data_IF_805850260352
#
_entry.id   IF_805850260352
#
_cell.length_a   1.000
_cell.length_b   1.000
_cell.length_c   1.000
_cell.angle_alpha   90.00
_cell.angle_beta   90.00
_cell.angle_gamma   90.00
#
_symmetry.space_group_name_H-M   'P 1'
#
loop_
_entity.id
_entity.type
_entity.pdbx_description
1 polymer ?
#
# COMPACT_ATOMS: atom_id res chain seq x y z
N UNK A 1 18.10 -8.47 -2.69
CA UNK A 1 16.48 -7.81 -2.20
C UNK A 1 17.07 -6.21 -2.14
N UNK A 2 16.28 -5.32 -3.22
CA UNK A 2 16.19 -4.00 -2.94
C UNK A 2 15.26 -3.92 -1.83
N UNK A 3 15.72 -2.75 -0.93
CA UNK A 3 15.16 -2.31 -0.03
C UNK A 3 14.89 -1.14 0.27
N UNK A 4 13.77 0.40 -0.02
CA UNK A 4 14.24 1.68 0.37
C UNK A 4 14.16 2.02 1.43
N UNK A 5 15.13 2.87 2.08
CA UNK A 5 15.19 3.38 3.50
C UNK A 5 15.06 4.10 4.33
N UNK A 6 15.29 5.44 2.79
CA UNK A 6 14.84 6.90 3.04
C UNK A 6 14.35 7.24 1.63
N UNK A 7 14.13 8.58 1.38
CA UNK A 7 14.15 9.37 0.04
C UNK A 7 14.92 10.96 0.71
N UNK A 8 15.66 11.35 -0.49
CA UNK A 8 16.21 12.94 -0.06
C UNK A 8 14.82 14.06 -0.65
N UNK A 9 13.81 13.15 -0.83
CA UNK A 9 12.76 14.77 -1.19
C UNK A 9 12.35 15.74 -0.26
N UNK A 10 12.13 16.87 -0.22
CA UNK A 10 12.08 17.24 0.89
C UNK A 10 10.42 17.36 1.10
N UNK A 11 9.87 17.27 2.34
CA UNK A 11 8.35 17.32 2.49
C UNK A 11 8.37 18.88 3.42
N UNK A 12 7.83 19.26 3.06
CA UNK A 12 7.26 20.94 2.93
C UNK A 12 6.12 21.20 4.13
N UNK A 13 5.23 20.07 4.23
CA UNK A 13 4.23 20.04 5.38
C UNK A 13 4.64 18.66 6.20
N UNK A 14 4.41 18.76 7.60
CA UNK A 14 4.57 18.01 8.91
C UNK A 14 3.29 16.74 8.13
N UNK A 15 4.06 15.58 8.09
CA UNK A 15 3.16 14.48 7.45
C UNK A 15 1.95 13.92 8.49
N UNK A 16 1.30 14.66 8.69
CA UNK A 16 -0.28 14.36 10.31
C UNK A 16 -0.98 13.39 9.29
N UNK A 17 -1.07 12.96 8.36
CA UNK A 17 -2.63 11.85 7.62
C UNK A 17 -1.78 11.04 7.62
N UNK A 18 -0.63 10.86 7.08
CA UNK A 18 0.55 9.97 7.06
C UNK A 18 0.83 8.99 8.25
N UNK A 19 0.86 9.90 9.47
CA UNK A 19 0.81 9.40 10.78
C UNK A 19 -0.06 8.64 11.39
N UNK A 20 -1.39 9.63 11.38
CA UNK A 20 -2.56 9.03 11.54
C UNK A 20 -2.69 7.82 11.06
N UNK A 21 -2.80 7.65 9.80
CA UNK A 21 -2.83 6.23 8.99
C UNK A 21 -2.42 5.42 9.66
N UNK A 22 -1.34 5.53 9.60
CA UNK A 22 0.35 4.49 10.42
C UNK A 22 -0.10 4.15 11.62
N UNK A 23 -0.74 4.94 12.51
CA UNK A 23 -1.39 5.04 13.68
C UNK A 23 -2.38 4.37 13.97
N UNK A 24 -3.23 4.06 12.89
CA UNK A 24 -4.52 3.71 13.67
C UNK A 24 -4.21 2.13 12.98
N UNK A 25 -3.63 1.97 11.80
CA UNK A 25 -3.12 0.01 11.33
C UNK A 25 -2.15 0.20 12.56
N UNK A 26 -1.61 0.79 12.95
CA UNK A 26 -0.61 -0.51 14.30
C UNK A 26 -1.32 -0.25 15.41
N UNK A 27 -2.01 0.40 15.61
CA UNK A 27 -3.40 0.26 16.76
C UNK A 27 -4.53 -0.96 16.34
N UNK A 28 -4.85 -1.07 15.10
CA UNK A 28 -5.77 -2.24 15.13
C UNK A 28 -4.99 -3.36 15.05
N UNK A 29 -3.62 -3.35 14.32
CA UNK A 29 -2.99 -4.61 14.12
C UNK A 29 -2.56 -5.10 15.65
N UNK A 30 -2.54 -3.92 16.34
CA UNK A 30 -2.22 -4.62 18.34
C UNK A 30 -3.28 -5.17 18.64
N UNK A 31 -4.49 -4.73 18.59
CA UNK A 31 -5.86 -5.67 18.76
C UNK A 31 -5.72 -6.72 17.99
N UNK A 32 -5.66 -7.00 17.07
CA UNK A 32 -5.84 -8.55 16.75
C UNK A 32 -4.14 -9.18 16.45
N UNK A 33 -3.05 -8.96 16.90
CA UNK A 33 -2.60 -10.08 17.81
C UNK A 33 -2.77 -10.12 19.01
N UNK A 34 -3.39 -9.08 19.92
CA UNK A 34 -3.98 -9.59 21.00
C UNK A 34 -4.93 -10.69 21.41
N UNK A 35 -5.74 -10.43 20.03
CA UNK A 35 -7.34 -11.38 20.37
C UNK A 35 -6.35 -12.80 19.78
N UNK A 36 -5.40 -12.52 18.57
CA UNK A 36 -4.93 -13.84 18.17
C UNK A 36 -4.18 -14.80 18.87
N UNK A 37 -3.51 -13.66 20.50
CA UNK A 37 -2.85 -14.23 21.53
C UNK A 37 -3.83 -15.37 22.46
N UNK A 38 -4.62 -14.62 22.33
CA UNK A 38 -5.72 -14.73 23.62
C UNK A 38 -6.90 -15.97 22.45
N UNK A 39 -7.59 -15.99 21.78
CA UNK A 39 -8.55 -16.58 21.36
C UNK A 39 -8.27 -16.54 19.46
N UNK A 40 -7.48 -17.12 18.66
CA UNK A 40 -7.53 -17.74 17.22
C UNK A 40 -7.99 -17.63 16.84
N UNK A 41 -9.20 -18.48 17.12
CA UNK A 41 -10.60 -18.72 15.63
C UNK A 41 -11.29 -17.17 15.90
N UNK A 42 -11.29 -16.19 17.22
CA UNK A 42 -12.16 -15.27 16.77
C UNK A 42 -11.18 -14.31 16.01
N UNK A 43 -9.59 -14.27 15.94
CA UNK A 43 -8.83 -13.68 15.31
C UNK A 43 -9.00 -13.86 13.73
N UNK A 44 -9.34 -15.34 13.23
CA UNK A 44 -9.69 -15.20 12.08
C UNK A 44 -10.86 -14.96 11.54
N UNK A 45 -11.57 -15.37 12.41
CA UNK A 45 -13.06 -14.54 12.05
C UNK A 45 -13.58 -13.13 11.62
N UNK A 46 -12.00 -12.45 12.45
CA UNK A 46 -12.47 -11.13 12.00
C UNK A 46 -11.97 -11.21 10.79
N UNK A 47 -10.94 -11.30 10.56
CA UNK A 47 -10.29 -11.04 9.34
C UNK A 47 -11.43 -11.30 8.38
N UNK A 48 -11.85 -12.38 8.35
CA UNK A 48 -13.45 -12.81 7.10
C UNK A 48 -14.04 -11.62 7.29
N UNK A 49 -14.68 -11.35 8.58
CA UNK A 49 -15.53 -10.44 8.86
C UNK A 49 -15.38 -8.85 8.25
N UNK A 50 -14.16 -8.74 8.47
CA UNK A 50 -14.04 -6.98 7.67
C UNK A 50 -12.53 -7.47 6.74
N UNK A 51 -11.91 -8.41 6.10
CA UNK A 51 -11.27 -8.96 4.91
C UNK A 51 -12.22 -8.10 3.70
N UNK A 52 -12.35 -7.70 2.67
CA UNK A 52 -12.88 -7.95 1.42
C UNK A 52 -12.79 -9.53 0.84
N UNK A 53 -13.76 -10.41 0.55
CA UNK A 53 -13.84 -11.23 0.06
C UNK A 53 -15.00 -10.79 -1.43
N UNK A 54 -14.39 -11.68 -2.06
CA UNK A 54 -15.15 -11.18 -3.68
C UNK A 54 -16.44 -11.50 -3.69
N UNK A 55 -16.19 -13.03 -3.60
CA UNK A 55 -17.19 -13.52 -3.00
C UNK A 55 -18.77 -13.22 -2.36
N UNK A 56 -18.25 -12.25 -1.33
CA UNK A 56 -18.73 -11.80 -0.28
C UNK A 56 -19.16 -10.48 -0.18
N UNK A 57 -19.46 -10.12 -1.86
CA UNK A 57 -19.17 -8.83 -2.02
C UNK A 57 -19.79 -7.82 -0.69
N UNK A 58 -18.99 -6.92 -0.19
CA UNK A 58 -19.89 -5.94 1.05
C UNK A 58 -18.57 -4.77 1.01
N UNK A 59 -19.69 -3.72 -0.04
CA UNK A 59 -19.16 -2.37 0.28
C UNK A 59 -18.30 -2.00 1.21
N UNK A 60 -18.85 -2.10 2.40
CA UNK A 60 -17.92 -1.64 3.74
C UNK A 60 -16.63 -2.71 3.88
N UNK A 61 -16.57 -3.42 3.26
CA UNK A 61 -15.62 -4.24 3.61
C UNK A 61 -14.02 -3.68 2.36
N UNK A 62 -14.86 -2.93 1.71
CA UNK A 62 -13.40 -2.39 0.79
C UNK A 62 -12.72 -1.43 1.54
N UNK A 63 -13.42 -0.73 2.52
CA UNK A 63 -12.73 0.40 3.79
C UNK A 63 -11.97 -0.72 5.00
N UNK A 64 -12.83 -1.67 5.74
CA UNK A 64 -12.13 -1.78 6.63
C UNK A 64 -10.53 -2.85 6.44
N UNK A 65 -10.60 -3.77 5.13
CA UNK A 65 -9.94 -4.35 4.67
C UNK A 65 -8.28 -3.57 4.47
N UNK A 66 -8.54 -2.37 4.56
CA UNK A 66 -7.63 -1.67 4.36
C UNK A 66 -6.54 -1.33 5.52
N UNK A 67 -7.05 -1.61 6.84
CA UNK A 67 -6.75 -1.40 8.03
C UNK A 67 -6.52 -2.68 8.60
N UNK A 68 -6.94 -3.98 8.06
CA UNK A 68 -6.25 -5.29 8.70
C UNK A 68 -4.98 -5.74 7.86
N UNK A 69 -4.68 -6.51 8.76
CA UNK A 69 -3.05 -7.19 8.46
C UNK A 69 -3.06 -9.06 8.99
N UNK A 70 -2.90 -9.63 7.55
CA UNK A 70 -2.15 -10.40 7.52
C UNK A 70 -1.23 -11.45 8.72
N UNK A 71 -0.48 -10.17 9.32
CA UNK A 71 1.25 -10.43 9.97
C UNK A 71 2.16 -9.42 10.24
N UNK A 72 2.99 -9.42 10.90
CA UNK A 72 3.56 -8.52 11.57
C UNK A 72 4.41 -7.87 10.05
N UNK A 73 5.26 -8.83 9.39
CA UNK A 73 5.91 -8.87 7.95
C UNK A 73 5.14 -7.62 7.26
N UNK A 74 3.85 -8.53 7.13
CA UNK A 74 3.50 -7.16 6.25
C UNK A 74 2.66 -5.87 6.56
N UNK A 75 2.01 -5.71 8.15
CA UNK A 75 1.96 -4.27 8.41
C UNK A 75 3.08 -3.75 8.58
N UNK A 76 4.23 -4.11 8.77
CA UNK A 76 5.75 -3.36 9.49
C UNK A 76 6.66 -3.00 7.45
N UNK A 77 6.08 -3.88 6.46
CA UNK A 77 6.26 -3.42 5.40
C UNK A 77 5.34 -2.47 4.69
N UNK A 78 4.00 -2.11 4.79
CA UNK A 78 3.16 -1.14 4.71
C UNK A 78 3.27 -0.45 5.35
N UNK A 79 3.50 0.33 6.51
CA UNK A 79 3.77 1.36 7.33
C UNK A 79 5.66 1.94 6.99
N UNK A 80 6.21 0.95 6.62
CA UNK A 80 7.83 1.13 5.98
C UNK A 80 7.35 2.60 4.64
N UNK A 81 6.23 1.58 4.08
CA UNK A 81 6.79 2.21 2.72
C UNK A 81 5.85 3.31 2.83
N UNK A 82 4.97 3.59 3.33
CA UNK A 82 3.47 5.05 3.60
C UNK A 82 4.29 5.73 4.09
N UNK A 83 5.41 5.28 5.43
CA UNK A 83 6.19 6.51 6.00
C UNK A 83 7.33 7.24 4.78
N UNK A 84 7.79 6.10 4.20
CA UNK A 84 8.96 6.91 2.90
C UNK A 84 8.27 7.72 1.81
N UNK A 85 7.49 7.42 1.44
CA UNK A 85 6.75 7.77 0.34
C UNK A 85 5.35 8.43 0.47
N UNK A 86 4.96 8.47 1.47
CA UNK A 86 3.08 9.31 2.22
C UNK A 86 3.40 10.46 2.37
N UNK A 87 4.63 11.15 2.95
CA UNK A 87 4.65 12.46 3.18
C UNK A 87 4.84 13.36 2.44
N UNK A 88 5.77 12.99 1.24
CA UNK A 88 5.80 13.85 0.05
C UNK A 88 4.08 14.19 -0.51
N UNK A 89 3.75 12.89 -0.69
CA UNK A 89 2.41 12.57 -1.31
C UNK A 89 1.16 13.81 -0.58
N UNK A 90 1.73 13.66 0.59
CA UNK A 90 0.65 14.40 1.65
C UNK A 90 1.18 16.58 1.61
N UNK A 91 2.26 16.51 1.30
CA UNK A 91 2.89 17.60 1.06
C UNK A 91 2.30 18.27 -0.18
N UNK A 92 2.30 17.26 -1.36
CA UNK A 92 1.45 17.69 -2.97
C UNK A 92 0.29 17.74 -2.65
N UNK A 93 -0.51 17.11 -1.51
CA UNK A 93 -1.96 17.17 -1.77
C UNK A 93 -2.55 18.23 -0.59
N UNK A 94 -1.80 18.28 0.42
CA UNK A 94 -2.45 18.41 1.95
C UNK A 94 -3.09 17.30 2.27
N UNK A 95 -3.45 17.65 3.85
CA UNK A 95 -3.19 16.63 4.35
C UNK A 95 -4.76 16.03 4.27
N UNK A 96 -6.09 16.41 3.89
CA UNK A 96 -7.54 16.44 4.22
C UNK A 96 -7.77 15.30 2.26
N UNK A 97 -6.83 15.80 1.41
CA UNK A 97 -6.57 15.19 0.20
C UNK A 97 -6.00 13.95 0.12
N UNK A 98 -5.06 14.60 0.53
CA UNK A 98 -4.05 12.74 1.00
C UNK A 98 -4.50 12.06 1.62
N UNK A 99 -5.92 12.03 2.29
CA UNK A 99 -6.26 11.11 2.93
C UNK A 99 -7.29 10.46 2.30
N UNK A 100 -7.97 11.60 1.30
CA UNK A 100 -9.11 10.66 0.91
C UNK A 100 -8.47 10.37 -0.48
N UNK A 101 -7.23 10.19 -1.11
CA UNK A 101 -6.56 9.73 -2.11
C UNK A 101 -6.33 8.54 -1.98
N UNK A 102 -5.52 8.34 -0.59
CA UNK A 102 -5.36 7.21 -0.26
C UNK A 102 -6.67 5.86 0.07
N UNK A 103 -7.72 6.40 0.29
CA UNK A 103 -8.97 5.90 0.57
C UNK A 103 -8.80 5.45 -1.14
N UNK A 104 -9.04 6.46 -1.84
CA UNK A 104 -9.67 6.79 -2.78
C UNK A 104 -8.96 5.07 -4.20
N UNK A 105 -7.78 5.40 -3.60
CA UNK A 105 -6.81 4.11 -4.23
C UNK A 105 -7.00 2.84 -3.73
N UNK A 106 -7.18 2.74 -2.53
CA UNK A 106 -7.12 1.58 -1.86
C UNK A 106 -8.53 0.95 -2.19
N UNK A 107 -9.74 1.68 -2.66
CA UNK A 107 -11.10 0.93 -3.04
C UNK A 107 -10.63 0.58 -4.47
N UNK A 108 -9.83 1.78 -5.47
CA UNK A 108 -9.71 1.07 -6.98
C UNK A 108 -8.84 -0.33 -6.68
N UNK A 109 -8.09 -0.63 -6.31
CA UNK A 109 -7.70 -2.14 -6.10
C UNK A 109 -8.07 -2.67 -5.63
N UNK A 110 -9.12 -2.45 -4.52
CA UNK A 110 -10.23 -3.72 -4.28
C UNK A 110 -10.94 -4.37 -5.59
N UNK A 111 -11.41 -2.68 -6.52
CA UNK A 111 -12.49 -2.91 -7.30
C UNK A 111 -11.90 -3.69 -8.31
N UNK A 112 -10.15 -3.43 -8.82
CA UNK A 112 -9.54 -4.37 -9.42
C UNK A 112 -9.13 -5.58 -9.51
N UNK A 113 -9.07 -6.04 -8.08
CA UNK A 113 -8.91 -7.32 -7.87
C UNK A 113 -10.33 -8.18 -7.72
N UNK A 114 -11.63 -7.28 -7.54
CA UNK A 114 -12.68 -8.32 -7.72
C UNK A 114 -12.83 -8.61 -9.08
N UNK A 115 -12.56 -7.61 -10.16
CA UNK A 115 -12.76 -8.15 -11.42
C UNK A 115 -11.78 -8.89 -12.44
N UNK A 116 -10.61 -8.92 -11.59
CA UNK A 116 -9.69 -10.06 -11.92
C UNK A 116 -9.99 -11.25 -11.23
N UNK A 117 -10.49 -11.58 -10.24
CA UNK A 117 -10.83 -12.86 -9.40
C UNK A 117 -11.95 -12.67 -8.84
N UNK A 118 -13.34 -12.21 -9.37
CA UNK A 118 -14.51 -12.72 -8.80
C UNK A 118 -14.92 -13.53 -7.84
N UNK A 119 -14.65 -14.70 -8.32
CA UNK A 119 -14.99 -16.02 -7.54
C UNK A 119 -14.01 -16.38 -6.11
N UNK A 120 -13.26 -15.51 -5.68
CA UNK A 120 -12.19 -15.78 -4.53
C UNK A 120 -13.29 -15.82 -3.42
N UNK A 121 -13.12 -16.44 -2.62
CA UNK A 121 -13.19 -16.75 -1.73
C UNK A 121 -12.30 -16.34 -0.31
N UNK A 122 -11.23 -15.99 -1.03
CA UNK A 122 -9.89 -15.34 0.36
C UNK A 122 -10.11 -14.19 0.34
N UNK A 123 -10.13 -13.87 1.79
CA UNK A 123 -10.55 -12.62 2.27
C UNK A 123 -8.79 -11.27 2.24
N UNK A 124 -9.10 -10.37 1.12
CA UNK A 124 -8.38 -9.80 1.05
C UNK A 124 -7.70 -8.54 2.25
N UNK A 125 -7.00 -8.49 2.96
CA UNK A 125 -6.41 -7.61 3.80
C UNK A 125 -5.51 -6.49 3.45
N UNK A 126 -5.08 -5.49 4.00
CA UNK A 126 -3.61 -4.67 3.94
C UNK A 126 -4.30 -3.76 3.42
N UNK A 127 -3.22 -2.38 4.04
CA UNK A 127 -3.03 -0.95 3.41
C UNK A 127 -2.35 -0.97 1.95
N UNK A 128 -2.05 -2.15 1.47
CA UNK A 128 -0.79 -2.15 0.51
C UNK A 128 -1.44 -2.04 -1.01
N UNK A 129 -2.68 -1.92 -1.50
CA UNK A 129 -3.23 -1.23 -2.27
C UNK A 129 -3.60 0.31 -2.70
N UNK A 130 -3.97 0.64 -1.11
CA UNK A 130 -3.23 2.18 -1.20
C UNK A 130 -2.47 2.53 -1.07
N UNK A 131 -1.53 1.93 -0.95
CA UNK A 131 -0.03 2.17 -0.50
C UNK A 131 0.44 2.27 -2.33
N UNK A 132 0.08 1.37 -2.76
CA UNK A 132 0.51 1.31 -4.52
C UNK A 132 0.25 2.14 -5.37
N UNK A 133 -1.34 2.77 -4.83
CA UNK A 133 -1.55 3.96 -5.47
C UNK A 133 -0.83 5.38 -5.01
N UNK A 134 0.14 5.31 -3.94
CA UNK A 134 0.63 6.04 -3.29
C UNK A 134 1.95 6.41 -3.79
N UNK A 135 2.51 4.76 -4.65
CA UNK A 135 4.00 5.14 -5.08
C UNK A 135 3.93 5.31 -6.25
N UNK A 136 2.54 5.31 -7.22
CA UNK A 136 2.51 5.28 -8.36
C UNK A 136 2.33 6.49 -8.45
N UNK A 137 1.87 7.99 -7.68
CA UNK A 137 1.59 8.84 -7.88
C UNK A 137 2.79 9.49 -7.41
N UNK A 138 3.66 9.17 -6.42
CA UNK A 138 4.74 9.37 -6.25
C UNK A 138 6.25 9.36 -7.33
N UNK A 139 6.03 8.35 -8.31
CA UNK A 139 6.94 7.40 -9.50
C UNK A 139 6.17 9.07 -10.40
N UNK A 140 5.30 9.43 -10.60
CA UNK A 140 4.97 10.34 -11.44
C UNK A 140 5.50 11.37 -11.64
N UNK A 141 5.42 12.16 -10.13
CA UNK A 141 5.68 13.48 -9.44
C UNK A 141 6.96 13.80 -9.01
N UNK A 142 7.30 12.93 -8.56
CA UNK A 142 9.03 12.86 -8.01
C UNK A 142 9.95 11.96 -8.93
N UNK A 143 10.18 11.90 -10.20
CA UNK A 143 10.40 10.50 -10.81
C UNK A 143 12.10 10.66 -10.90
N UNK A 144 12.52 11.53 -10.42
CA UNK A 144 13.95 11.97 -10.44
C UNK A 144 14.18 11.86 -8.70
N UNK A 145 13.72 11.80 -7.58
CA UNK A 145 13.98 11.81 -6.58
C UNK A 145 14.80 10.98 -6.16
N UNK A 146 15.70 10.94 -5.20
CA UNK A 146 16.90 10.12 -4.83
C UNK A 146 16.61 9.24 -3.64
N UNK A 147 16.09 7.92 -3.72
CA UNK A 147 15.62 6.96 -2.95
C UNK A 147 16.85 5.94 -2.85
N UNK A 148 17.20 6.01 -1.14
CA UNK A 148 18.39 5.17 -0.57
C UNK A 148 17.55 4.07 -0.60
N UNK A 149 18.32 3.21 -0.86
CA UNK A 149 18.25 1.25 -1.27
C UNK A 149 19.32 0.57 -0.05
N UNK A 150 19.01 -0.28 0.09
CA UNK A 150 20.17 -1.02 0.90
C UNK A 150 19.67 -2.59 -0.06
N UNK A 151 21.15 -3.33 -0.03
CA UNK A 151 20.74 -4.19 -0.59
C UNK A 151 21.85 -5.50 0.12
N UNK A 152 21.30 -6.41 0.41
CA UNK A 152 22.28 -7.74 1.08
C UNK A 152 22.87 -8.79 -0.25
N UNK A 153 24.25 -8.13 -0.29
CA UNK A 153 25.03 -9.32 -1.37
C UNK A 153 26.08 -10.50 -0.46
N UNK A 154 25.47 -11.55 -0.53
CA UNK A 154 26.18 -11.88 0.14
C UNK A 154 26.26 -12.00 2.01
N UNK A 155 27.19 -11.62 2.43
CA UNK A 155 27.23 -11.56 4.05
C UNK A 155 27.37 -9.67 4.19
N UNK A 156 27.73 -8.85 3.03
CA UNK A 156 27.70 -7.30 3.17
C UNK A 156 26.26 -6.82 2.61
N UNK A 157 26.11 -5.99 3.90
CA UNK A 157 24.97 -5.09 3.06
C UNK A 157 25.63 -3.61 2.71
N UNK A 158 24.82 -3.15 1.40
CA UNK A 158 25.17 -1.97 0.36
C UNK A 158 24.56 -0.71 1.00
N UNK A 159 24.75 0.21 0.21
CA UNK A 159 23.57 1.03 0.01
C UNK A 159 24.16 2.22 -1.47
N UNK A 160 22.77 2.16 -2.18
CA UNK A 160 22.72 3.14 -3.53
C UNK A 160 22.16 4.06 -3.56
N UNK A 161 21.88 4.89 -4.29
CA UNK A 161 20.90 6.05 -4.20
C UNK A 161 20.86 5.84 -5.98
N UNK A 162 19.69 5.87 -5.60
CA UNK A 162 18.89 5.41 -7.17
C UNK A 162 17.23 6.39 -7.46
N UNK A 163 17.34 6.57 -8.39
CA UNK A 163 16.53 7.73 -9.33
C UNK A 163 14.68 6.39 -8.83
N UNK A 164 13.62 7.65 -8.04
CA UNK A 164 12.61 7.01 -7.65
C UNK A 164 12.20 6.20 -8.68
N UNK A 165 11.80 6.52 -10.08
CA UNK A 165 11.39 6.17 -11.05
C UNK A 165 11.73 4.32 -11.10
N UNK A 166 13.23 4.31 -10.89
CA UNK A 166 13.47 3.08 -11.46
C UNK A 166 12.98 2.06 -10.06
N UNK A 167 13.04 2.18 -8.74
CA UNK A 167 12.70 1.86 -7.85
C UNK A 167 12.04 1.57 -8.23
N UNK A 168 10.66 2.37 -8.31
CA UNK A 168 9.31 2.07 -8.21
C UNK A 168 8.93 1.10 -9.38
N UNK A 169 9.26 1.61 -10.37
CA UNK A 169 9.04 1.04 -11.79
C UNK A 169 9.64 -0.62 -11.82
N UNK A 170 10.71 -0.83 -10.96
CA UNK A 170 10.91 -2.04 -10.87
C UNK A 170 9.87 -2.92 -9.79
N UNK A 171 9.91 -2.31 -8.80
CA UNK A 171 8.59 -2.93 -7.83
C UNK A 171 7.32 -3.61 -8.65
N UNK A 172 6.97 -2.43 -9.36
CA UNK A 172 5.88 -2.66 -10.27
C UNK A 172 6.09 -3.84 -11.25
N UNK A 173 6.90 -4.09 -11.60
CA UNK A 173 7.28 -5.21 -12.69
C UNK A 173 7.27 -6.03 -11.99
N UNK A 174 7.72 -6.24 -10.48
CA UNK A 174 7.75 -7.57 -9.89
C UNK A 174 6.05 -7.98 -9.36
N UNK A 175 5.33 -6.67 -9.10
CA UNK A 175 3.75 -7.05 -8.99
C UNK A 175 3.01 -7.49 -10.26
N UNK A 176 3.67 -6.95 -11.40
CA UNK A 176 3.06 -7.57 -12.70
C UNK A 176 3.50 -9.01 -12.61
N UNK A 177 4.80 -9.21 -12.47
CA UNK A 177 5.32 -11.06 -13.09
C UNK A 177 4.58 -11.85 -11.54
N UNK A 178 4.37 -11.14 -10.19
CA UNK A 178 3.94 -11.89 -9.40
C UNK A 178 2.61 -12.51 -9.82
N UNK A 179 1.18 -11.09 -10.33
CA UNK A 179 0.28 -11.38 -10.82
C UNK A 179 -0.05 -12.47 -12.01
N UNK A 180 0.84 -12.24 -12.77
CA UNK A 180 1.03 -13.18 -13.54
C UNK A 180 1.00 -14.44 -13.96
N UNK A 181 2.34 -15.16 -12.87
CA UNK A 181 2.97 -16.24 -12.38
C UNK A 181 1.47 -16.64 -11.37
N UNK A 182 0.38 -15.73 -10.79
CA UNK A 182 -0.92 -16.69 -9.68
C UNK A 182 -2.21 -16.88 -10.57
N UNK A 183 -2.19 -16.52 -12.26
CA UNK A 183 -2.99 -17.11 -13.39
C UNK A 183 -2.87 -18.39 -13.05
N UNK A 184 -4.14 -19.03 -12.87
CA UNK A 184 -4.62 -20.27 -12.78
C UNK A 184 -3.86 -21.36 -11.92
N UNK A 185 -3.06 -20.78 -11.05
CA UNK A 185 -3.01 -21.43 -10.21
C UNK A 185 -3.70 -21.13 -8.27
N UNK A 186 -4.08 -22.26 -7.79
CA UNK A 186 -5.17 -22.09 -6.66
C UNK A 186 -4.03 -22.13 -5.30
N UNK A 187 -3.80 -20.90 -5.56
CA UNK A 187 -3.50 -20.42 -4.14
C UNK A 187 -3.73 -20.48 -3.21
N UNK A 188 -4.35 -21.03 -1.83
CA UNK A 188 -4.69 -21.06 -0.75
C UNK A 188 -3.60 -20.05 0.38
N UNK A 189 -4.42 -18.74 -0.31
CA UNK A 189 -3.32 -17.67 0.60
C UNK A 189 -2.29 -16.89 0.01
N UNK A 190 -2.37 -15.70 -0.85
CA UNK A 190 -1.35 -15.11 -1.43
C UNK A 190 -0.81 -13.49 -1.34
N UNK A 191 -0.35 -12.73 -1.84
CA UNK A 191 -0.58 -11.38 -1.44
C UNK A 191 -1.26 -11.35 -3.30
N UNK A 192 -2.32 -10.19 -2.98
CA UNK A 192 -2.90 -10.19 -3.81
C UNK A 192 -2.45 -8.94 -4.79
N UNK A 193 -1.60 -9.36 -5.60
CA UNK A 193 -1.01 -8.85 -6.62
C UNK A 193 -1.13 -7.62 -7.29
N UNK A 194 -3.05 -8.32 -7.77
CA UNK A 194 -3.82 -7.14 -8.86
C UNK A 194 -4.15 -6.10 -8.02
N UNK A 195 -4.09 -6.40 -6.63
CA UNK A 195 -4.67 -5.39 -6.23
C UNK A 195 -3.43 -4.10 -5.56
N UNK A 196 -2.37 -4.56 -6.18
CA UNK A 196 -1.10 -3.83 -6.25
C UNK A 196 -1.05 -3.11 -7.59
N UNK A 197 -1.27 -3.90 -8.71
CA UNK A 197 -1.40 -3.30 -9.69
C UNK A 197 -2.13 -2.10 -10.00
N UNK A 198 -3.30 -2.63 -9.59
CA UNK A 198 -4.41 -1.56 -9.87
C UNK A 198 -4.69 -0.30 -9.16
N UNK A 199 -4.08 -0.69 -7.81
CA UNK A 199 -3.77 0.53 -6.92
C UNK A 199 -3.13 1.78 -7.83
N UNK A 200 -1.72 0.74 -8.15
CA UNK A 200 -0.63 1.83 -8.67
C UNK A 200 -1.16 2.27 -10.21
N UNK A 201 -1.65 1.88 -10.55
CA UNK A 201 -2.50 2.53 -11.75
C UNK A 201 -3.12 3.53 -11.41
N UNK A 202 -4.51 3.13 -10.49
CA UNK A 202 -5.01 3.83 -10.08
C UNK A 202 -4.24 5.83 -9.58
N UNK A 203 -3.69 5.20 -8.85
CA UNK A 203 -2.79 6.72 -8.49
C UNK A 203 -2.33 7.16 -9.54
N UNK A 204 -1.34 6.79 -10.37
CA UNK A 204 -0.98 7.60 -11.51
C UNK A 204 -2.15 8.39 -12.35
N UNK A 205 -3.19 7.49 -12.45
CA UNK A 205 -4.49 8.18 -13.14
C UNK A 205 -5.33 9.57 -12.85
N UNK A 206 -5.19 8.78 -11.09
CA UNK A 206 -6.02 10.10 -10.63
C UNK A 206 -5.03 11.20 -10.08
N UNK A 207 -4.08 11.13 -9.33
CA UNK A 207 -2.97 12.39 -8.84
C UNK A 207 -2.96 13.70 -9.40
N UNK A 208 -3.47 13.76 -10.67
CA UNK A 208 -3.59 14.96 -11.31
C UNK A 208 -4.90 15.78 -10.47
N UNK A 209 -5.73 14.76 -10.47
CA UNK A 209 -7.51 15.36 -10.45
C UNK A 209 -7.27 15.69 -8.84
N UNK A 210 -6.85 15.22 -8.13
CA UNK A 210 -6.64 15.52 -6.50
C UNK A 210 -5.71 16.55 -6.51
N UNK A 211 -4.71 17.32 -7.08
CA UNK A 211 -3.44 18.23 -7.09
C UNK A 211 -4.36 19.39 -7.69
N UNK A 212 -5.35 19.26 -8.35
CA UNK A 212 -6.37 20.40 -8.95
C UNK A 212 -6.17 22.06 -8.65
N UNK A 213 -5.85 21.99 -6.91
CA UNK A 213 -5.81 23.21 -6.43
C UNK A 213 -4.46 23.64 -5.71
N UNK A 214 -3.58 24.08 -6.32
CA UNK A 214 -2.45 24.98 -5.78
C UNK A 214 -2.52 25.34 -4.49
N UNK A 215 -1.72 24.64 -3.49
CA UNK A 215 -0.99 24.86 -2.46
C UNK A 215 -0.26 26.27 -2.74
N UNK A 216 -0.60 27.48 -2.62
CA UNK A 216 0.02 28.36 -2.36
C UNK A 216 1.67 28.27 -1.74
N UNK A 217 2.63 28.03 -2.75
CA UNK A 217 4.09 28.30 -1.79
C UNK A 217 3.61 29.50 -0.87
N UNK A 218 3.98 29.24 0.15
CA UNK A 218 3.89 30.22 1.02
C UNK A 218 5.82 30.45 1.31
#
# INVERSE_FOLDING_TARGET
MFFPYRDDNPSVLYPYSTYIIISINLFIFLLQFYIAGNNPKLAQNLIYKFGFIPTEFNPINILTSMFMHGGFFHIAGNMWFLYIFGDNIESLLGHIRFFYFYIFCGAGAAIVQFFIDPTSSIPMVGASGAIAGVLGAYMIKFPKARVHVFTVIIFFITTFVVPAQLVLGIWFIMQLSGGLSSLGIDTTGGIAWFAHIGGFIWGITFIKIFQTFKVKKI
#
